data_IF_271549886711
#
_entry.id   IF_271549886711
#
_cell.length_a   1.000
_cell.length_b   1.000
_cell.length_c   1.000
_cell.angle_alpha   90.00
_cell.angle_beta   90.00
_cell.angle_gamma   90.00
#
_symmetry.space_group_name_H-M   'P 1'
#
loop_
_entity.id
_entity.type
_entity.pdbx_description
1 polymer ?
2 polymer ?
3 polymer ?
4 water ?
#
loop_
_entity_poly.entity_id
_entity_poly.type
_entity_poly.pdbx_seq_one_letter_code
_entity_poly.pdbx_strand_id
1 'polydeoxyribonucleotide' '(DT)(DT)(DT)(DG)(DC)(DG)(DG)(DT)(DT)(DG)(DC)(DA)(DC)(DC)(DT)(DT)(DT)(DC)(DA)(DA)(DA)' ?
2 'polydeoxyribonucleotide' '(DT)(DT)(DT)(DG)(DA)(DA)(DA)(DG)(DG)(DT)(DG)(DC)(DA)(DA)(DC)(DC)(DG)(DC)(DA)(DA)(DA)' ?
#
# COMPACT_ATOMS: atom_id res chain seq x y z
N UNK C 5 -14.05 -3.45 9.91
CA UNK C 5 -12.64 -3.12 9.58
C UNK C 5 -11.64 -3.90 10.45
N UNK C 6 -10.49 -4.23 9.88
CA UNK C 6 -9.42 -4.81 10.69
C UNK C 6 -8.09 -4.28 10.22
N UNK C 7 -7.07 -4.46 11.06
CA UNK C 7 -5.73 -4.07 10.74
C UNK C 7 -4.99 -5.22 10.06
N UNK C 8 -4.54 -4.96 8.82
CA UNK C 8 -3.77 -5.93 8.04
C UNK C 8 -2.29 -5.58 8.13
N UNK C 9 -1.49 -6.52 8.61
CA UNK C 9 -0.05 -6.37 8.63
C UNK C 9 0.57 -6.49 7.25
N UNK C 10 1.69 -5.79 7.09
CA UNK C 10 2.57 -5.89 5.91
C UNK C 10 4.00 -5.94 6.42
N UNK C 11 4.71 -6.99 6.03
CA UNK C 11 6.12 -7.19 6.39
C UNK C 11 6.96 -6.24 5.55
N UNK C 12 7.56 -5.26 6.21
CA UNK C 12 8.28 -4.16 5.54
C UNK C 12 9.66 -4.07 6.16
N UNK C 13 10.72 -4.04 5.36
CA UNK C 13 12.04 -3.91 5.99
C UNK C 13 12.29 -2.43 6.34
N UNK C 14 13.39 -2.18 7.04
CA UNK C 14 13.65 -0.89 7.68
C UNK C 14 13.82 0.23 6.69
N UNK C 15 14.55 -0.04 5.61
CA UNK C 15 14.69 0.92 4.51
C UNK C 15 13.34 1.35 3.93
N UNK C 16 12.43 0.39 3.75
CA UNK C 16 11.13 0.70 3.16
C UNK C 16 10.30 1.54 4.12
N UNK C 17 10.34 1.19 5.40
CA UNK C 17 9.64 1.99 6.42
C UNK C 17 10.14 3.43 6.50
N UNK C 18 11.44 3.63 6.34
CA UNK C 18 11.98 4.99 6.28
C UNK C 18 11.62 5.72 4.99
N UNK C 19 11.58 5.00 3.89
CA UNK C 19 11.10 5.61 2.64
C UNK C 19 9.67 6.11 2.81
N UNK C 20 8.84 5.33 3.51
CA UNK C 20 7.47 5.69 3.76
C UNK C 20 7.36 6.91 4.67
N UNK C 21 8.17 6.93 5.74
CA UNK C 21 8.11 8.01 6.73
C UNK C 21 8.48 9.32 6.09
N UNK C 22 9.51 9.23 5.24
CA UNK C 22 10.05 10.37 4.50
C UNK C 22 9.06 10.89 3.45
N UNK C 23 8.46 9.99 2.66
CA UNK C 23 7.48 10.44 1.67
C UNK C 23 6.23 11.01 2.33
N UNK C 24 5.77 10.36 3.40
CA UNK C 24 4.62 10.82 4.20
C UNK C 24 4.78 12.25 4.69
N UNK C 25 5.97 12.55 5.22
CA UNK C 25 6.31 13.88 5.72
C UNK C 25 6.21 14.94 4.66
N UNK C 26 6.81 14.69 3.51
CA UNK C 26 6.80 15.73 2.51
C UNK C 26 5.49 15.88 1.71
N UNK C 27 4.51 15.00 1.93
CA UNK C 27 3.14 15.22 1.43
C UNK C 27 2.12 15.56 2.54
N UNK C 28 2.62 15.73 3.77
CA UNK C 28 1.82 16.14 4.93
C UNK C 28 0.71 15.16 5.30
N UNK C 29 1.06 13.88 5.33
CA UNK C 29 0.11 12.83 5.65
C UNK C 29 0.82 11.84 6.55
N UNK C 30 0.06 10.97 7.19
CA UNK C 30 0.67 9.92 8.01
C UNK C 30 1.15 8.75 7.12
N UNK C 31 2.14 7.98 7.63
CA UNK C 31 2.51 6.72 6.99
C UNK C 31 1.33 5.81 6.71
N UNK C 32 0.37 5.74 7.62
CA UNK C 32 -0.86 4.97 7.45
C UNK C 32 -1.64 5.44 6.23
N UNK C 33 -1.84 6.75 6.14
CA UNK C 33 -2.58 7.36 5.02
C UNK C 33 -1.91 6.99 3.67
N UNK C 34 -0.58 7.04 3.65
CA UNK C 34 0.18 6.79 2.39
C UNK C 34 -0.02 5.36 1.89
N UNK C 35 0.06 4.41 2.80
CA UNK C 35 -0.17 2.99 2.50
C UNK C 35 -1.56 2.71 2.00
N UNK C 36 -2.57 3.23 2.70
CA UNK C 36 -3.97 3.14 2.24
C UNK C 36 -4.14 3.70 0.83
N UNK C 37 -3.70 4.93 0.64
CA UNK C 37 -3.75 5.58 -0.68
C UNK C 37 -3.01 4.79 -1.75
N UNK C 38 -1.82 4.28 -1.42
CA UNK C 38 -1.09 3.39 -2.32
C UNK C 38 -1.96 2.21 -2.78
N UNK C 39 -2.72 1.66 -1.84
CA UNK C 39 -3.55 0.49 -2.09
C UNK C 39 -4.67 0.88 -3.06
N UNK C 40 -5.33 2.00 -2.78
CA UNK C 40 -6.44 2.45 -3.60
C UNK C 40 -5.98 2.81 -5.01
N UNK C 41 -4.82 3.43 -5.17
CA UNK C 41 -4.35 3.79 -6.51
C UNK C 41 -3.97 2.55 -7.30
N UNK C 42 -3.40 1.58 -6.62
CA UNK C 42 -2.94 0.38 -7.29
C UNK C 42 -4.12 -0.48 -7.74
N UNK C 43 -5.17 -0.56 -6.91
CA UNK C 43 -6.43 -1.23 -7.30
C UNK C 43 -7.09 -0.55 -8.48
N UNK C 44 -7.06 0.77 -8.52
CA UNK C 44 -7.55 1.51 -9.70
C UNK C 44 -6.74 1.14 -10.95
N UNK C 45 -5.41 1.12 -10.83
CA UNK C 45 -4.53 0.68 -11.91
C UNK C 45 -4.86 -0.75 -12.40
N UNK C 46 -5.07 -1.68 -11.47
CA UNK C 46 -5.38 -3.06 -11.85
C UNK C 46 -6.72 -3.18 -12.55
N UNK C 47 -7.72 -2.52 -11.99
CA UNK C 47 -9.08 -2.62 -12.46
C UNK C 47 -9.35 -1.81 -13.73
N UNK C 48 -8.45 -0.90 -14.11
CA UNK C 48 -8.62 -0.10 -15.33
C UNK C 48 -8.21 -0.84 -16.62
N UNK D 6 9.19 -5.47 12.25
CA UNK D 6 9.14 -6.15 10.91
C UNK D 6 7.88 -5.83 10.13
N UNK D 7 6.81 -5.43 10.83
CA UNK D 7 5.54 -5.04 10.17
C UNK D 7 5.13 -3.59 10.39
N UNK D 8 4.31 -3.11 9.46
CA UNK D 8 3.41 -1.98 9.65
C UNK D 8 1.99 -2.54 9.51
N UNK D 9 1.01 -1.78 9.99
CA UNK D 9 -0.39 -2.17 9.88
C UNK D 9 -1.21 -1.16 9.12
N UNK D 10 -2.19 -1.64 8.36
CA UNK D 10 -3.16 -0.74 7.71
C UNK D 10 -4.59 -1.20 8.01
N UNK D 11 -5.40 -0.28 8.52
CA UNK D 11 -6.77 -0.58 8.88
C UNK D 11 -7.67 -0.46 7.66
N UNK D 12 -8.21 -1.60 7.22
CA UNK D 12 -9.04 -1.67 6.02
C UNK D 12 -10.42 -2.16 6.39
N UNK D 13 -11.44 -1.65 5.69
CA UNK D 13 -12.79 -2.16 5.86
C UNK D 13 -12.96 -3.39 4.98
N UNK D 14 -14.08 -4.07 5.15
CA UNK D 14 -14.32 -5.35 4.48
C UNK D 14 -14.38 -5.26 2.95
N UNK D 15 -15.01 -4.22 2.44
CA UNK D 15 -15.11 -4.03 0.99
C UNK D 15 -13.72 -3.92 0.35
N UNK D 16 -12.84 -3.14 0.96
CA UNK D 16 -11.51 -2.94 0.41
C UNK D 16 -10.74 -4.26 0.50
N UNK D 17 -10.82 -4.93 1.64
CA UNK D 17 -10.27 -6.29 1.75
C UNK D 17 -10.82 -7.23 0.67
N UNK D 18 -12.12 -7.13 0.36
CA UNK D 18 -12.73 -7.93 -0.71
C UNK D 18 -12.05 -7.66 -2.06
N UNK D 19 -11.91 -6.38 -2.41
CA UNK D 19 -11.30 -5.98 -3.68
C UNK D 19 -9.86 -6.43 -3.79
N UNK D 20 -9.13 -6.31 -2.69
CA UNK D 20 -7.75 -6.74 -2.69
C UNK D 20 -7.64 -8.22 -3.01
N UNK D 21 -8.47 -9.03 -2.37
CA UNK D 21 -8.42 -10.46 -2.54
C UNK D 21 -8.80 -10.85 -3.97
N UNK D 22 -9.90 -10.30 -4.48
CA UNK D 22 -10.31 -10.60 -5.85
C UNK D 22 -9.26 -10.16 -6.87
N UNK D 23 -8.59 -9.04 -6.61
CA UNK D 23 -7.57 -8.53 -7.53
C UNK D 23 -6.30 -9.38 -7.51
N UNK D 24 -5.92 -9.83 -6.32
CA UNK D 24 -4.73 -10.68 -6.10
C UNK D 24 -4.88 -12.06 -6.74
N UNK D 25 -6.10 -12.58 -6.72
CA UNK D 25 -6.38 -13.88 -7.29
C UNK D 25 -6.24 -13.82 -8.81
N UNK D 26 -6.79 -12.77 -9.42
CA UNK D 26 -6.64 -12.56 -10.87
C UNK D 26 -5.18 -12.60 -11.35
N UNK D 27 -4.28 -12.00 -10.57
CA UNK D 27 -2.88 -11.88 -10.95
C UNK D 27 -1.95 -12.95 -10.34
N UNK D 28 -2.52 -13.91 -9.61
CA UNK D 28 -1.77 -15.07 -9.13
C UNK D 28 -0.73 -14.62 -8.10
N UNK D 29 -1.19 -13.79 -7.17
CA UNK D 29 -0.39 -13.22 -6.08
C UNK D 29 -1.21 -13.20 -4.80
N UNK D 30 -0.56 -13.02 -3.66
CA UNK D 30 -1.30 -12.90 -2.39
C UNK D 30 -1.77 -11.46 -2.18
N UNK D 31 -2.80 -11.27 -1.33
CA UNK D 31 -3.13 -9.93 -0.91
C UNK D 31 -1.94 -9.16 -0.33
N UNK D 32 -1.12 -9.83 0.50
CA UNK D 32 0.09 -9.27 1.09
C UNK D 32 1.12 -8.76 0.06
N UNK D 33 1.47 -9.60 -0.91
CA UNK D 33 2.28 -9.17 -2.07
C UNK D 33 1.67 -7.92 -2.74
N UNK D 34 0.36 -7.97 -2.98
CA UNK D 34 -0.36 -6.88 -3.59
C UNK D 34 -0.20 -5.58 -2.85
N UNK D 35 -0.40 -5.59 -1.54
CA UNK D 35 -0.21 -4.37 -0.74
C UNK D 35 1.23 -3.84 -0.81
N UNK D 36 2.22 -4.72 -0.74
CA UNK D 36 3.64 -4.30 -0.84
C UNK D 36 3.96 -3.64 -2.15
N UNK D 37 3.53 -4.26 -3.25
CA UNK D 37 3.70 -3.68 -4.57
C UNK D 37 3.00 -2.36 -4.71
N UNK D 38 1.79 -2.25 -4.14
CA UNK D 38 1.07 -0.98 -4.14
C UNK D 38 1.93 0.10 -3.47
N UNK D 39 2.54 -0.25 -2.34
CA UNK D 39 3.40 0.67 -1.60
C UNK D 39 4.65 1.07 -2.41
N UNK D 40 5.38 0.09 -2.93
CA UNK D 40 6.52 0.39 -3.82
C UNK D 40 6.15 1.25 -5.00
N UNK D 41 5.01 0.97 -5.63
CA UNK D 41 4.63 1.75 -6.79
C UNK D 41 4.34 3.20 -6.38
N UNK D 42 3.62 3.41 -5.26
CA UNK D 42 3.26 4.75 -4.84
C UNK D 42 4.49 5.54 -4.44
N UNK D 43 5.41 4.91 -3.74
CA UNK D 43 6.63 5.59 -3.31
C UNK D 43 7.51 6.05 -4.46
N UNK D 44 7.65 5.21 -5.48
CA UNK D 44 8.38 5.56 -6.72
C UNK D 44 7.78 6.80 -7.36
N UNK D 45 6.44 6.86 -7.45
CA UNK D 45 5.75 8.05 -7.93
C UNK D 45 6.10 9.29 -7.11
N UNK D 46 6.03 9.18 -5.78
CA UNK D 46 6.35 10.30 -4.92
C UNK D 46 7.83 10.68 -5.04
N UNK D 47 8.71 9.69 -5.09
CA UNK D 47 10.15 9.92 -5.16
C UNK D 47 10.62 10.40 -6.53
N UNK D 48 9.95 9.96 -7.60
CA UNK D 48 10.24 10.43 -8.96
C UNK D 48 9.56 11.75 -9.33
N UNK D 49 8.67 12.26 -8.49
CA UNK D 49 7.99 13.54 -8.73
C UNK D 49 8.90 14.73 -8.47
N UNK D 50 8.56 15.87 -9.07
CA UNK D 50 9.47 17.02 -9.20
C UNK D 50 8.82 18.37 -8.86
#
# INVERSE_FOLDING_TARGET
>C
GHMGTTTMGVKLDDATRERIKSAATRIDRTPHWLIKQAIFSYLEQLENSDTLPE
>D
GHMGTTTMGVKLDDATRERIKSAATRIDRTPHWLIKQAIFSYLEQLENSDTLPE
#
